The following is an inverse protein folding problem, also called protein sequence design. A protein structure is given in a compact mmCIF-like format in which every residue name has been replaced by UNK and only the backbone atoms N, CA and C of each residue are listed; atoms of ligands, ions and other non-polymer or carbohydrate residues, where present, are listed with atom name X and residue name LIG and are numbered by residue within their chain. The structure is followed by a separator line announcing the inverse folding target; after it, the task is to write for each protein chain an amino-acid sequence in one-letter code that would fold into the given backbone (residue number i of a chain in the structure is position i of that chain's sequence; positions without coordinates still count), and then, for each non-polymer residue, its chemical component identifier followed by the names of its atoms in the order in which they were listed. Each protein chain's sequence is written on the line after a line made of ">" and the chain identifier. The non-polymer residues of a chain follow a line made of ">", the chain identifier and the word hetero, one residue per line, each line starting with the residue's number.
data_IF_611417866670
#
_entry.id   IF_611417866670
#
_cell.length_a   1.000
_cell.length_b   1.000
_cell.length_c   1.000
_cell.angle_alpha   90.00
_cell.angle_beta   90.00
_cell.angle_gamma   90.00
#
_symmetry.space_group_name_H-M   'P 1'
#
loop_
_entity.id
_entity.type
_entity.pdbx_description
1 polymer ?
#
# COMPACT_ATOMS: atom_id res chain seq x y z
N UNK A 1 -4.88 35.72 28.52
CA UNK A 1 -3.61 35.15 28.25
C UNK A 1 -4.33 33.76 27.47
N UNK A 2 -3.62 33.84 25.96
CA UNK A 2 -3.69 32.80 25.38
C UNK A 2 -2.67 31.84 25.58
N UNK A 3 -2.87 30.62 26.16
CA UNK A 3 -1.88 29.85 25.95
C UNK A 3 -2.35 29.21 24.95
N UNK A 4 -0.55 29.72 23.89
CA UNK A 4 -0.79 28.84 22.75
C UNK A 4 -0.22 27.14 23.18
N UNK A 5 -0.42 26.16 23.39
CA UNK A 5 -0.40 24.81 23.59
C UNK A 5 0.53 24.14 22.49
N UNK A 6 1.98 23.48 23.38
CA UNK A 6 2.73 23.64 21.88
C UNK A 6 2.46 22.86 21.28
N UNK A 7 2.36 22.82 20.03
CA UNK A 7 2.19 21.48 18.84
C UNK A 7 3.16 20.36 18.98
N UNK A 8 2.15 19.44 19.66
CA UNK A 8 3.27 18.31 20.04
C UNK A 8 3.72 17.51 18.41
N UNK A 9 4.77 17.60 18.16
CA UNK A 9 5.00 16.90 17.05
C UNK A 9 4.83 15.25 17.32
N UNK A 10 3.42 14.55 17.05
CA UNK A 10 3.52 13.58 16.85
C UNK A 10 4.27 12.69 16.07
N UNK A 11 5.75 11.95 16.88
CA UNK A 11 6.67 10.97 16.07
C UNK A 11 6.16 9.97 15.56
N UNK A 12 6.49 9.83 13.95
CA UNK A 12 5.96 8.99 13.11
C UNK A 12 6.68 7.85 13.84
N UNK A 13 5.60 6.60 13.80
CA UNK A 13 6.43 5.35 14.02
C UNK A 13 7.71 4.79 13.39
N UNK A 14 8.65 4.11 13.56
CA UNK A 14 9.32 2.73 12.90
C UNK A 14 8.57 2.23 12.30
N UNK A 15 7.17 1.92 12.55
CA UNK A 15 6.51 0.84 11.71
C UNK A 15 5.70 1.50 10.36
N UNK A 16 5.25 2.87 10.77
CA UNK A 16 4.26 3.52 9.36
C UNK A 16 5.77 3.43 8.58
N UNK A 17 6.78 4.23 8.86
CA UNK A 17 7.82 4.10 7.80
C UNK A 17 8.22 2.96 7.31
N UNK A 18 8.20 1.96 7.95
CA UNK A 18 8.40 0.60 7.06
C UNK A 18 7.00 0.97 5.85
N UNK A 19 5.85 0.73 6.42
CA UNK A 19 4.65 0.63 5.65
C UNK A 19 4.36 1.27 4.50
N UNK A 20 4.73 2.40 4.99
CA UNK A 20 5.27 3.46 4.00
C UNK A 20 6.19 3.66 2.38
N UNK A 21 7.18 2.79 3.23
CA UNK A 21 8.53 2.56 2.43
C UNK A 21 8.02 1.43 1.67
N UNK A 22 7.50 0.34 2.24
CA UNK A 22 6.76 -0.69 0.95
C UNK A 22 5.87 0.05 0.28
N UNK A 23 4.76 0.20 0.90
CA UNK A 23 4.03 1.68 -0.73
C UNK A 23 4.75 2.05 -1.37
N UNK A 24 5.41 2.99 -0.93
CA UNK A 24 6.34 3.59 -1.72
C UNK A 24 6.94 2.63 -3.54
N UNK A 25 7.75 1.75 -3.13
CA UNK A 25 8.19 0.74 -3.58
C UNK A 25 7.19 0.53 -4.64
N UNK A 26 6.37 -0.33 -4.12
CA UNK A 26 5.23 -0.94 -5.36
C UNK A 26 4.73 0.32 -6.00
N UNK A 27 4.67 1.27 -5.74
CA UNK A 27 4.02 2.92 -5.77
C UNK A 27 5.36 3.13 -7.29
N UNK A 28 6.66 3.10 -6.84
CA UNK A 28 7.45 3.51 -7.95
C UNK A 28 6.92 2.16 -9.20
N UNK A 29 7.65 1.17 -8.50
CA UNK A 29 7.43 -0.23 -10.07
C UNK A 29 6.09 0.26 -10.60
N UNK A 30 4.86 1.03 -9.96
CA UNK A 30 3.39 0.95 -10.77
C UNK A 30 3.62 2.39 -12.10
N UNK A 31 4.20 2.93 -11.19
CA UNK A 31 4.53 4.48 -11.77
C UNK A 31 5.00 3.75 -13.56
N UNK A 32 6.86 3.46 -13.00
CA UNK A 32 7.23 2.74 -13.95
C UNK A 32 6.86 2.03 -15.06
N UNK A 33 5.47 1.45 -14.64
CA UNK A 33 4.68 0.50 -15.75
C UNK A 33 3.96 1.56 -16.40
N UNK A 34 3.63 2.63 -16.09
CA UNK A 34 2.73 3.71 -16.28
C UNK A 34 3.55 4.23 -17.62
N UNK A 35 4.22 4.71 -17.19
CA UNK A 35 5.20 5.50 -18.26
C UNK A 35 5.86 4.77 -19.31
N UNK A 36 6.36 3.87 -19.05
CA UNK A 36 6.81 2.72 -20.30
C UNK A 36 5.37 2.42 -21.00
N UNK A 37 4.28 2.26 -21.13
CA UNK A 37 3.23 1.83 -21.18
C UNK A 37 2.75 3.06 -22.04
N UNK A 38 3.04 4.13 -21.79
CA UNK A 38 2.96 5.58 -22.34
C UNK A 38 3.72 5.80 -23.60
N UNK A 39 4.99 5.79 -22.94
CA UNK A 39 6.59 5.83 -23.69
C UNK A 39 6.31 5.06 -25.04
N UNK A 40 5.80 3.74 -24.55
CA UNK A 40 6.19 2.36 -26.16
C UNK A 40 4.88 2.14 -26.36
N UNK A 41 3.71 3.19 -26.59
CA UNK A 41 2.47 2.56 -26.76
C UNK A 41 2.31 2.08 -27.85
N UNK A 42 2.83 3.05 -28.80
CA UNK A 42 3.25 2.15 -30.14
C UNK A 42 3.71 0.92 -30.88
N UNK A 43 4.49 0.77 -29.85
CA UNK A 43 5.11 -0.70 -30.30
C UNK A 43 4.08 -1.76 -29.57
N UNK A 44 3.33 -1.32 -28.40
CA UNK A 44 2.60 -2.41 -27.37
C UNK A 44 1.29 -2.68 -28.30
N UNK A 45 1.41 -1.21 -29.05
CA UNK A 45 -0.07 -1.77 -30.14
C UNK A 45 0.48 -2.59 -31.67
N UNK A 46 1.49 -2.54 -31.69
CA UNK A 46 2.00 -3.12 -32.69
C UNK A 46 1.82 -4.63 -32.47
N UNK A 47 2.71 -5.32 -31.15
CA UNK A 47 2.75 -6.28 -30.59
C UNK A 47 1.13 -7.15 -30.96
N UNK A 48 0.25 -6.41 -30.94
CA UNK A 48 -1.05 -6.82 -30.45
C UNK A 48 -0.96 -8.26 -29.17
N UNK A 49 -0.30 -7.25 -28.03
CA UNK A 49 0.08 -8.22 -26.67
C UNK A 49 -1.86 -7.81 -25.99
N UNK A 50 -1.82 -8.62 -25.34
CA UNK A 50 -3.42 -9.19 -24.18
C UNK A 50 -2.55 -9.38 -23.15
N UNK A 51 -3.47 -8.34 -22.12
CA UNK A 51 -4.04 -7.59 -22.46
C UNK A 51 -3.46 -6.10 -22.91
N UNK A 52 -4.26 -5.50 -23.57
CA UNK A 52 -3.57 -4.45 -24.75
C UNK A 52 -3.03 -3.09 -23.76
N UNK A 53 -2.13 -2.12 -24.77
CA UNK A 53 -1.24 -1.31 -24.05
C UNK A 53 -2.33 0.01 -23.44
N UNK A 54 -3.44 -0.06 -23.71
CA UNK A 54 -4.62 0.64 -22.94
C UNK A 54 -4.96 0.32 -21.62
N UNK A 55 -5.10 -1.41 -21.24
CA UNK A 55 -4.43 -1.70 -20.33
C UNK A 55 -3.84 -1.99 -19.35
N UNK A 56 -2.20 -1.79 -19.85
CA UNK A 56 -1.28 -1.87 -18.96
C UNK A 56 -1.27 0.18 -18.68
N UNK A 57 -1.54 0.89 -19.38
CA UNK A 57 -1.80 2.40 -19.11
C UNK A 57 -2.42 2.46 -17.87
N UNK A 58 -3.79 1.96 -17.83
CA UNK A 58 -4.40 2.10 -16.25
C UNK A 58 -4.48 1.58 -16.07
N UNK A 59 -4.40 0.19 -15.77
CA UNK A 59 -3.59 -0.73 -14.60
C UNK A 59 -1.80 -0.04 -13.65
N UNK A 60 -1.30 0.65 -14.35
CA UNK A 60 -0.19 0.96 -13.47
C UNK A 60 -0.71 2.68 -12.84
N UNK A 61 -1.56 3.28 -13.95
CA UNK A 61 -1.96 4.99 -13.31
C UNK A 61 -2.96 3.75 -11.78
N UNK A 62 -3.71 3.20 -12.14
CA UNK A 62 -4.81 2.90 -11.13
C UNK A 62 -3.96 2.28 -9.43
N UNK A 63 -2.65 1.37 -9.77
CA UNK A 63 -2.11 1.29 -8.92
C UNK A 63 -0.95 2.08 -8.26
N UNK A 64 -0.32 2.98 -9.14
CA UNK A 64 -0.01 4.16 -8.61
C UNK A 64 -0.26 4.80 -7.77
N UNK A 65 -1.49 5.58 -8.20
CA UNK A 65 -2.66 6.24 -7.53
C UNK A 65 -3.04 5.23 -6.06
N UNK A 66 -3.47 4.02 -6.08
CA UNK A 66 -3.54 3.34 -4.48
C UNK A 66 -2.61 3.49 -3.81
N UNK A 67 -1.53 2.69 -4.30
CA UNK A 67 0.06 2.83 -3.30
C UNK A 67 0.53 3.93 -2.97
N UNK A 68 0.60 5.17 -3.60
CA UNK A 68 1.13 6.87 -3.54
C UNK A 68 0.06 6.78 -2.55
N UNK A 69 -1.22 6.88 -2.67
CA UNK A 69 -1.87 7.32 -1.48
C UNK A 69 -2.28 6.74 -0.18
N UNK A 70 -1.69 5.24 -0.14
CA UNK A 70 -1.39 4.25 1.03
C UNK A 70 0.06 4.92 1.84
N UNK A 71 0.85 5.32 0.81
CA UNK A 71 2.42 5.32 1.39
C UNK A 71 1.72 7.12 2.00
N UNK A 72 1.22 7.96 1.49
CA UNK A 72 1.32 9.25 1.79
C UNK A 72 0.27 9.35 3.55
N UNK A 73 -1.07 8.50 3.09
CA UNK A 73 -2.10 8.36 4.29
C UNK A 73 -1.42 7.91 5.61
N UNK A 74 -0.53 7.04 5.68
CA UNK A 74 0.23 6.05 6.47
C UNK A 74 1.26 7.27 7.45
N UNK A 75 1.59 7.93 6.92
CA UNK A 75 2.46 9.01 7.40
C UNK A 75 1.97 10.21 7.94
N UNK A 76 0.12 10.48 7.53
CA UNK A 76 -0.41 10.85 8.91
C UNK A 76 -0.52 10.67 9.96
N UNK A 77 0.13 11.39 11.27
CA UNK A 77 -0.17 11.22 12.62
C UNK A 77 -1.26 10.63 13.43
N UNK A 78 -2.50 10.66 12.39
CA UNK A 78 -4.37 10.22 12.75
C UNK A 78 -4.54 9.13 12.36
N UNK A 79 -4.96 8.27 13.52
CA UNK A 79 -5.51 7.08 13.70
C UNK A 79 -6.84 6.76 12.58
N UNK A 80 -7.68 8.20 12.48
CA UNK A 80 -8.49 7.98 11.38
C UNK A 80 -8.34 7.02 9.89
N UNK A 81 -6.59 7.61 9.55
CA UNK A 81 -6.35 6.96 8.23
C UNK A 81 -6.21 5.40 8.07
N UNK A 82 -5.89 4.73 9.76
CA UNK A 82 -5.67 3.36 9.56
C UNK A 82 -6.65 2.43 8.95
N UNK A 83 -8.10 2.95 8.88
CA UNK A 83 -8.79 2.01 7.79
C UNK A 83 -8.98 2.35 6.72
N UNK A 84 -8.72 3.78 5.91
CA UNK A 84 -8.59 4.34 4.70
C UNK A 84 -7.54 3.30 4.25
N UNK A 85 -6.14 3.66 4.39
CA UNK A 85 -4.61 2.69 4.31
C UNK A 85 -5.10 1.25 3.99
N UNK A 86 -5.38 0.80 4.77
CA UNK A 86 -5.97 -0.76 4.73
C UNK A 86 -6.47 -1.23 3.96
N UNK A 87 -7.86 -0.55 3.56
CA UNK A 87 -8.64 -0.71 2.60
C UNK A 87 -7.87 -0.36 0.98
N UNK A 88 -7.07 0.73 1.03
CA UNK A 88 -6.08 0.83 -0.13
C UNK A 88 -5.30 -0.53 -0.10
N UNK A 89 -4.53 -0.78 0.89
CA UNK A 89 -3.83 -2.08 0.26
C UNK A 89 -4.24 -3.58 -0.35
N UNK A 90 -5.59 -3.64 0.77
CA UNK A 90 -6.28 -4.70 0.26
C UNK A 90 -6.71 -4.40 -1.26
N UNK A 91 -7.47 -2.94 -1.70
CA UNK A 91 -7.70 -2.62 -3.12
C UNK A 91 -6.81 -2.96 -4.01
N UNK A 92 -5.63 -2.66 -3.04
CA UNK A 92 -4.12 -2.96 -4.65
C UNK A 92 -3.38 -4.26 -4.41
N UNK A 93 -3.90 -4.95 -3.44
CA UNK A 93 -4.09 -6.72 -3.83
C UNK A 93 -4.76 -7.63 -4.81
N UNK A 94 -6.25 -7.10 -3.93
CA UNK A 94 -6.94 -7.59 -5.55
C UNK A 94 -6.71 -7.13 -6.73
N UNK A 95 -6.69 -6.20 -6.97
CA UNK A 95 -6.02 -5.27 -8.53
C UNK A 95 -4.69 -5.96 -8.55
N UNK A 96 -4.08 -6.35 -8.15
CA UNK A 96 -2.77 -7.00 -8.25
C UNK A 96 -2.68 -8.44 -8.34
N UNK A 97 -4.14 -9.57 -7.69
CA UNK A 97 -4.29 -10.74 -8.11
C UNK A 97 -5.09 -10.50 -9.19
N UNK A 98 -6.10 -9.80 -9.62
CA UNK A 98 -6.84 -10.12 -10.85
C UNK A 98 -5.55 -10.10 -11.98
N UNK A 99 -4.62 -8.70 -12.48
CA UNK A 99 -3.75 -8.46 -13.00
C UNK A 99 -2.94 -9.80 -13.22
N UNK A 100 -2.67 -10.88 -12.12
CA UNK A 100 -2.50 -11.75 -11.76
C UNK A 100 -2.27 -13.30 -12.30
N UNK A 101 -4.23 -13.49 -12.29
CA UNK A 101 -4.80 -14.69 -12.86
C UNK A 101 -5.16 -14.52 -13.83
N UNK A 102 -5.98 -13.17 -14.24
CA UNK A 102 -6.47 -13.24 -15.46
C UNK A 102 -5.52 -12.96 -17.17
N UNK A 103 -4.68 -11.92 -16.73
CA UNK A 103 -3.70 -11.71 -18.33
C UNK A 103 -2.61 -12.22 -17.63
N UNK A 104 -1.68 -12.79 -16.65
CA UNK A 104 -0.46 -13.10 -16.90
C UNK A 104 -0.30 -14.69 -17.31
N UNK A 105 -0.17 -15.12 -18.83
CA UNK A 105 -0.45 -15.99 -19.35
C UNK A 105 0.78 -17.28 -19.63
N UNK A 106 1.70 -16.05 -19.59
CA UNK A 106 3.11 -16.97 -19.59
C UNK A 106 3.10 -18.14 -19.08
N UNK A 107 4.33 -18.99 -19.65
CA UNK A 107 4.71 -20.30 -18.33
C UNK A 107 5.34 -19.63 -17.07
N UNK A 108 6.05 -19.01 -17.28
CA UNK A 108 6.77 -18.12 -16.15
C UNK A 108 5.89 -17.38 -15.73
N UNK A 109 5.39 -17.15 -15.76
CA UNK A 109 4.46 -16.11 -14.91
C UNK A 109 3.32 -17.14 -13.73
N UNK A 110 3.04 -18.58 -14.58
CA UNK A 110 1.71 -19.00 -14.01
C UNK A 110 2.77 -19.98 -13.29
N UNK A 111 3.66 -20.54 -13.86
CA UNK A 111 4.74 -21.39 -12.52
C UNK A 111 4.95 -20.43 -11.39
N UNK A 112 5.47 -19.31 -11.69
CA UNK A 112 5.71 -18.48 -10.02
C UNK A 112 4.30 -18.11 -9.59
N UNK A 113 2.99 -18.05 -9.89
CA UNK A 113 1.44 -17.10 -9.61
C UNK A 113 1.37 -18.19 -8.09
N UNK A 114 1.64 -19.16 -7.83
CA UNK A 114 0.93 -19.58 -6.41
C UNK A 114 1.77 -18.71 -5.37
N UNK A 115 3.12 -18.89 -5.59
CA UNK A 115 4.14 -17.86 -4.74
C UNK A 115 4.10 -16.70 -4.76
N UNK A 116 3.96 -15.97 -5.77
CA UNK A 116 3.33 -14.59 -6.17
C UNK A 116 2.32 -14.42 -5.50
N UNK A 117 1.28 -14.74 -5.24
CA UNK A 117 -0.06 -14.66 -4.43
C UNK A 117 0.22 -14.99 -3.32
N UNK A 118 0.58 -15.88 -2.55
CA UNK A 118 0.89 -15.71 -1.49
C UNK A 118 1.77 -14.72 -0.90
N UNK A 119 3.61 -14.77 -1.24
CA UNK A 119 4.08 -13.37 -0.65
C UNK A 119 3.52 -11.85 -0.59
N UNK A 120 2.47 -11.83 -1.65
CA UNK A 120 1.70 -10.16 -1.76
C UNK A 120 0.79 -10.79 -1.08
N UNK A 121 0.24 -11.40 -0.71
CA UNK A 121 -1.19 -11.70 0.80
C UNK A 121 -0.39 -11.40 2.17
N UNK A 122 0.97 -12.11 2.16
CA UNK A 122 1.87 -12.17 3.30
C UNK A 122 2.53 -10.74 3.58
N UNK A 123 2.78 -9.82 2.62
CA UNK A 123 3.37 -8.58 2.69
C UNK A 123 2.36 -7.72 3.12
N UNK A 124 0.73 -7.91 2.56
CA UNK A 124 -0.31 -6.97 2.95
C UNK A 124 -0.75 -7.15 4.57
N UNK A 125 -0.97 -8.53 5.01
CA UNK A 125 -0.75 -9.08 6.50
C UNK A 125 -0.12 -8.33 7.13
N UNK A 126 1.40 -8.40 6.77
CA UNK A 126 2.36 -8.05 7.58
C UNK A 126 2.42 -6.52 7.71
N UNK A 127 1.61 -5.95 6.61
CA UNK A 127 1.71 -4.41 6.72
C UNK A 127 0.44 -3.96 7.60
N UNK A 128 -0.78 -4.91 7.53
CA UNK A 128 -1.85 -4.79 8.59
C UNK A 128 -1.41 -4.47 10.18
N UNK A 129 -0.57 -6.10 9.86
CA UNK A 129 0.03 -6.10 11.45
C UNK A 129 0.96 -4.96 12.17
N UNK A 130 1.72 -4.60 11.20
CA UNK A 130 2.55 -3.16 11.61
C UNK A 130 1.58 -1.79 11.61
N UNK A 131 0.54 -1.92 10.93
CA UNK A 131 0.03 -0.35 11.15
C UNK A 131 -1.11 -1.03 12.97
N UNK A 132 -1.20 -1.98 12.68
CA UNK A 132 -1.87 -2.20 14.37
C UNK A 132 -1.42 -2.48 15.29
N UNK A 133 -0.12 -2.88 15.61
CA UNK A 133 0.94 -2.95 16.30
C UNK A 133 1.31 -1.32 17.04
N UNK A 134 1.14 -0.24 16.52
CA UNK A 134 1.08 1.13 17.13
C UNK A 134 0.25 1.60 18.18
N UNK A 135 -0.21 0.55 19.07
CA UNK A 135 -1.40 0.46 20.02
C UNK A 135 -1.28 -0.23 21.42
N UNK A 136 0.02 -0.74 21.77
CA UNK A 136 0.37 -0.94 23.18
C UNK A 136 0.32 -0.07 24.07
N UNK A 137 0.91 1.54 23.83
CA UNK A 137 1.16 2.19 24.83
C UNK A 137 -0.54 2.99 25.04
N UNK A 138 -1.57 3.27 24.74
CA UNK A 138 -2.41 4.20 25.19
C UNK A 138 -3.54 2.96 25.63
N UNK A 139 -3.47 1.84 26.06
CA UNK A 139 -3.81 1.06 26.89
C UNK A 139 -3.52 0.69 27.99
N UNK A 140 -2.01 0.45 28.20
CA UNK A 140 -1.81 0.59 29.32
C UNK A 140 -1.35 1.60 30.49
N UNK A 141 -1.23 3.10 29.80
CA UNK A 141 -1.80 4.34 30.05
C UNK A 141 -2.88 4.73 30.71
N UNK A 142 -4.02 4.07 30.36
CA UNK A 142 -5.39 4.42 30.71
C UNK A 142 -5.75 3.49 32.32
N UNK A 143 -4.94 2.13 31.52
CA UNK A 143 -5.19 0.97 32.52
C UNK A 143 -4.50 1.50 34.21
N UNK A 144 -3.05 2.05 33.95
CA UNK A 144 -2.52 2.87 35.14
C UNK A 144 -3.51 3.69 35.86
N UNK A 145 -3.86 4.58 35.03
CA UNK A 145 -4.90 5.79 35.63
C UNK A 145 -6.11 5.39 36.02
N UNK A 146 -6.47 4.39 35.66
CA UNK A 146 -7.90 3.82 36.21
C UNK A 146 -7.03 3.30 37.89
N UNK A 147 -5.95 1.84 37.56
CA UNK A 147 -5.89 1.79 38.81
C UNK A 147 -4.94 2.49 40.09
N UNK A 148 -4.13 3.82 39.67
CA UNK A 148 -4.23 4.38 40.74
C UNK A 148 -4.93 5.69 41.02
N UNK A 149 -6.75 5.69 40.86
CA UNK A 149 -7.52 5.73 41.29
C UNK A 149 -8.62 4.90 42.79
N UNK A 150 -8.33 4.11 42.55
CA UNK A 150 -8.50 2.82 43.36
C UNK A 150 -7.57 2.80 44.64
#
# INVERSE_FOLDING_TARGET
>A
MNSIAPLTHSKISKSRIMVAVGAFLVSLSAWMRFFLSLVNWDYYRSLQIQPGAAYLLVYGLVSALVYTSAGILVLIPDDKWKKPVSILLMAGLVIYWIDRICFARSIEAQTALPFSLFLSAGLTLLALCLLNRGIPGRRLKNWNEINDRK
#
